data_IF_920561501992
#
_entry.id   IF_920561501992
#
_cell.length_a   1.000
_cell.length_b   1.000
_cell.length_c   1.000
_cell.angle_alpha   90.00
_cell.angle_beta   90.00
_cell.angle_gamma   90.00
#
_symmetry.space_group_name_H-M   'P 1'
#
loop_
_entity.id
_entity.type
_entity.pdbx_description
1 polymer ?
#
# COMPACT_ATOMS: atom_id res chain seq x y z
N UNK A 1 6.34 2.11 12.80
CA UNK A 1 5.62 1.58 11.36
C UNK A 1 6.80 0.82 10.60
N UNK A 2 6.50 -0.17 10.42
CA UNK A 2 7.15 -0.74 8.99
C UNK A 2 6.55 -1.11 7.40
N UNK A 3 6.52 -0.51 6.41
CA UNK A 3 6.09 -0.80 4.90
C UNK A 3 7.24 -0.86 4.21
N UNK A 4 6.28 -1.36 3.26
CA UNK A 4 6.78 -2.55 1.79
C UNK A 4 5.88 -1.60 0.43
N UNK A 5 6.89 -1.11 -0.36
CA UNK A 5 6.16 -1.45 -1.87
C UNK A 5 6.72 -2.22 -2.58
N UNK A 6 5.48 -2.82 -3.03
CA UNK A 6 6.06 -3.35 -4.60
C UNK A 6 6.25 -3.06 -5.67
N UNK A 7 7.05 -4.16 -6.51
CA UNK A 7 7.41 -3.53 -7.69
C UNK A 7 5.92 -2.91 -7.95
N UNK A 8 6.24 -1.85 -8.88
CA UNK A 8 5.12 -1.35 -10.09
C UNK A 8 4.17 -0.51 -8.81
N UNK A 9 4.17 -0.86 -7.50
CA UNK A 9 3.38 -0.12 -6.75
C UNK A 9 4.15 1.22 -5.95
N UNK A 10 4.52 2.21 -6.59
CA UNK A 10 5.47 3.41 -5.97
C UNK A 10 6.36 3.27 -5.56
N UNK A 11 7.05 1.75 -6.15
CA UNK A 11 8.66 1.52 -5.14
C UNK A 11 9.74 2.66 -6.09
N UNK A 12 10.42 3.50 -5.65
CA UNK A 12 11.80 4.40 -5.98
C UNK A 12 12.45 3.63 -6.63
N UNK A 13 12.85 2.16 -5.91
CA UNK A 13 13.62 1.49 -6.64
C UNK A 13 13.16 0.11 -6.59
N UNK A 14 12.61 -0.49 -7.69
CA UNK A 14 11.81 -1.62 -7.67
C UNK A 14 12.75 -2.60 -7.94
N UNK A 15 14.08 -2.70 -8.33
CA UNK A 15 15.01 -3.18 -8.83
C UNK A 15 15.53 -4.29 -7.56
N UNK A 16 15.04 -3.90 -6.23
CA UNK A 16 15.59 -4.55 -5.46
C UNK A 16 14.54 -4.72 -4.04
N UNK A 17 14.08 -5.33 -3.32
CA UNK A 17 13.81 -5.46 -1.87
C UNK A 17 13.84 -5.18 -1.23
N UNK A 18 12.79 -3.98 -0.37
CA UNK A 18 13.27 -3.32 0.70
C UNK A 18 12.52 -2.49 1.88
N UNK A 19 12.85 -2.75 2.80
CA UNK A 19 11.77 -2.05 3.83
C UNK A 19 12.00 -0.63 4.34
N UNK A 20 11.27 0.04 4.89
CA UNK A 20 11.47 1.61 5.05
C UNK A 20 10.66 1.13 6.63
N UNK A 21 10.97 2.28 7.41
CA UNK A 21 10.65 2.69 8.90
C UNK A 21 10.39 3.90 8.83
N UNK A 22 8.90 3.79 9.47
CA UNK A 22 8.56 5.60 10.20
C UNK A 22 8.39 5.02 11.73
N UNK A 23 8.21 6.56 12.95
CA UNK A 23 7.74 6.44 13.79
C UNK A 23 6.43 5.90 14.12
N UNK A 24 5.93 5.42 14.82
CA UNK A 24 4.37 4.91 15.06
C UNK A 24 3.37 6.29 15.24
N UNK A 25 1.99 6.05 14.67
CA UNK A 25 1.28 7.51 14.29
C UNK A 25 1.98 8.30 13.17
N UNK A 26 2.56 8.52 12.58
CA UNK A 26 3.52 9.01 11.17
C UNK A 26 2.19 8.79 10.26
N UNK A 27 1.94 7.97 9.94
CA UNK A 27 0.58 8.02 9.02
C UNK A 27 -1.05 7.64 9.04
N UNK A 28 -1.86 8.23 9.18
CA UNK A 28 -2.95 8.45 9.69
C UNK A 28 -3.92 7.38 9.31
N UNK A 29 -4.01 6.04 8.65
CA UNK A 29 -4.24 4.93 8.40
C UNK A 29 -4.28 3.97 9.28
N UNK A 30 -2.85 4.32 10.58
CA UNK A 30 -2.53 3.46 12.13
C UNK A 30 -3.76 3.39 12.74
N UNK A 31 -4.24 4.77 12.81
CA UNK A 31 -5.41 4.74 14.06
C UNK A 31 -6.99 5.81 13.32
N UNK A 32 -6.90 5.25 12.32
CA UNK A 32 -8.66 5.91 11.51
C UNK A 32 -8.73 4.90 10.56
N UNK A 33 -8.27 3.49 10.47
CA UNK A 33 -8.49 2.26 9.25
C UNK A 33 -10.01 2.42 9.54
N UNK A 34 -10.42 2.53 7.95
CA UNK A 34 -11.90 2.46 7.02
C UNK A 34 -11.50 1.27 6.19
N UNK A 35 -11.99 0.37 6.63
CA UNK A 35 -11.94 -0.79 5.74
C UNK A 35 -12.98 -0.35 3.99
N UNK A 36 -13.77 0.58 4.48
CA UNK A 36 -14.06 0.87 2.66
C UNK A 36 -13.19 1.92 1.61
N UNK A 37 -11.77 2.12 2.34
CA UNK A 37 -10.72 2.50 2.04
C UNK A 37 -9.55 1.88 1.20
N UNK A 38 -9.95 1.95 -0.02
CA UNK A 38 -8.47 0.80 -0.95
C UNK A 38 -8.51 -0.43 -0.63
N UNK A 39 -10.31 -0.61 -0.82
CA UNK A 39 -10.56 -1.97 -0.46
C UNK A 39 -8.80 -3.15 0.20
N UNK A 40 -8.63 -2.23 1.39
CA UNK A 40 -7.36 -2.71 1.79
C UNK A 40 -7.97 -3.84 3.00
N UNK A 41 -7.04 -4.76 3.24
CA UNK A 41 -7.35 -5.88 4.38
C UNK A 41 -6.47 -5.64 6.00
N UNK A 42 -7.10 -5.66 6.88
CA UNK A 42 -6.36 -5.21 7.90
C UNK A 42 -6.65 -7.10 8.59
N UNK A 43 -5.21 -7.34 9.03
CA UNK A 43 -4.90 -8.09 10.06
C UNK A 43 -4.60 -7.76 11.04
N UNK A 44 -5.55 -8.26 11.98
CA UNK A 44 -5.17 -8.20 13.54
C UNK A 44 -5.39 -8.83 14.52
N UNK A 45 -3.70 -9.75 14.99
CA UNK A 45 -3.84 -10.63 16.19
C UNK A 45 -3.23 -10.31 17.06
N UNK A 46 -3.45 -11.11 18.29
CA UNK A 46 -2.34 -10.92 19.28
C UNK A 46 -1.30 -11.86 19.91
N UNK A 47 -0.65 -12.18 19.18
CA UNK A 47 0.39 -13.67 18.83
C UNK A 47 0.51 -13.48 17.58
N UNK A 48 2.08 -13.15 17.24
CA UNK A 48 2.93 -13.48 16.48
C UNK A 48 2.59 -14.80 15.08
N UNK A 49 2.76 -16.28 15.89
CA UNK A 49 2.73 -16.81 14.71
C UNK A 49 1.12 -17.37 14.06
N UNK A 50 -0.25 -17.03 14.80
CA UNK A 50 -1.50 -16.60 14.53
C UNK A 50 -1.38 -15.43 13.70
N UNK A 51 -0.97 -14.22 13.57
CA UNK A 51 -0.74 -13.18 12.87
C UNK A 51 -0.14 -13.39 11.55
N UNK A 52 0.95 -14.05 11.45
CA UNK A 52 1.62 -14.66 10.51
C UNK A 52 0.87 -15.74 9.53
N UNK A 53 0.60 -16.64 10.24
CA UNK A 53 -0.46 -17.17 9.33
C UNK A 53 -1.58 -16.50 8.66
N UNK A 54 -2.25 -15.77 9.23
CA UNK A 54 -3.38 -14.94 8.84
C UNK A 54 -2.95 -13.76 7.82
N UNK A 55 -1.56 -13.67 7.84
CA UNK A 55 -1.26 -12.72 6.71
C UNK A 55 -1.13 -13.59 5.47
N UNK A 56 -0.17 -14.99 5.99
CA UNK A 56 0.20 -15.47 4.87
C UNK A 56 -1.25 -15.93 3.81
N UNK A 57 -2.41 -16.15 4.73
CA UNK A 57 -3.29 -16.09 3.94
C UNK A 57 -4.42 -15.20 2.83
N UNK A 58 -4.02 -13.78 3.72
CA UNK A 58 -4.27 -12.52 3.01
C UNK A 58 -3.47 -12.30 1.71
N UNK A 59 -2.33 -12.64 1.81
CA UNK A 59 -1.28 -12.75 0.99
C UNK A 59 -1.11 -13.35 -0.32
N UNK A 60 -1.70 -14.71 0.11
CA UNK A 60 -2.48 -15.75 -0.99
C UNK A 60 -3.41 -15.55 -1.76
N UNK A 61 -3.93 -14.60 -1.59
CA UNK A 61 -5.96 -13.81 -2.41
C UNK A 61 -5.12 -13.11 -2.80
N UNK A 62 -4.17 -12.53 -3.33
CA UNK A 62 -3.49 -11.34 -4.64
C UNK A 62 -3.89 -12.49 -6.14
N UNK A 63 -4.52 -12.27 -6.93
CA UNK A 63 -4.72 -12.97 -8.03
C UNK A 63 -3.51 -12.10 -9.30
N UNK A 64 -3.04 -13.46 -9.59
CA UNK A 64 -1.88 -13.25 -10.68
C UNK A 64 -3.04 -12.80 -11.93
N UNK A 65 -2.34 -11.97 -12.38
CA UNK A 65 -3.00 -11.01 -13.30
C UNK A 65 -3.18 -12.27 -14.99
N UNK A 66 -3.85 -12.58 -15.34
CA UNK A 66 -4.14 -13.85 -16.41
C UNK A 66 -3.30 -13.02 -17.69
N UNK A 67 -2.59 -11.77 -17.39
CA UNK A 67 -1.67 -11.17 -18.69
C UNK A 67 -0.22 -10.99 -17.68
N UNK A 68 0.45 -11.67 -17.08
CA UNK A 68 1.36 -11.76 -15.96
C UNK A 68 2.34 -12.11 -17.16
N UNK A 69 2.36 -13.05 -18.19
CA UNK A 69 3.14 -13.39 -18.90
C UNK A 69 3.35 -12.74 -20.20
N UNK A 70 2.72 -11.40 -20.48
CA UNK A 70 2.49 -10.52 -21.93
C UNK A 70 3.37 -9.14 -21.36
N UNK A 71 3.50 -8.42 -20.13
CA UNK A 71 3.69 -7.11 -20.39
C UNK A 71 5.62 -6.79 -19.72
N UNK A 72 6.24 -8.14 -20.05
CA UNK A 72 7.76 -7.96 -20.15
C UNK A 72 8.28 -7.55 -20.86
N UNK A 73 7.83 -6.07 -21.45
CA UNK A 73 9.03 -4.88 -22.27
C UNK A 73 9.39 -3.95 -21.44
N UNK A 74 10.91 -3.89 -20.56
CA UNK A 74 11.66 -3.26 -19.93
C UNK A 74 12.88 -3.47 -20.29
N UNK A 75 13.30 -3.07 -21.65
CA UNK A 75 14.33 -2.28 -21.71
C UNK A 75 15.77 -3.93 -21.88
N UNK A 76 16.16 -3.82 -23.13
CA UNK A 76 17.21 -4.64 -23.48
C UNK A 76 18.19 -4.95 -22.04
N UNK A 77 18.65 -6.04 -21.65
CA UNK A 77 19.54 -6.12 -20.36
C UNK A 77 19.48 -7.07 -19.59
N UNK A 78 18.54 -7.48 -18.75
CA UNK A 78 18.42 -8.13 -17.97
C UNK A 78 17.57 -9.64 -18.44
N UNK A 79 18.68 -10.84 -18.20
CA UNK A 79 18.44 -12.15 -18.00
C UNK A 79 17.83 -12.62 -17.30
N UNK A 80 16.37 -12.43 -16.21
CA UNK A 80 15.93 -12.79 -15.52
C UNK A 80 14.09 -13.50 -15.92
N UNK A 81 14.54 -14.94 -15.50
CA UNK A 81 12.83 -15.17 -15.66
C UNK A 81 12.38 -14.54 -14.75
N UNK A 82 11.01 -13.06 -14.94
CA UNK A 82 10.03 -12.20 -14.84
C UNK A 82 9.23 -13.55 -13.85
N UNK A 83 10.06 -13.34 -12.56
CA UNK A 83 8.55 -14.21 -11.32
C UNK A 83 7.98 -12.89 -10.68
N UNK A 84 7.22 -13.21 -11.31
CA UNK A 84 5.80 -12.09 -11.13
C UNK A 84 5.38 -11.85 -9.92
N UNK A 85 6.35 -11.11 -9.56
CA UNK A 85 5.53 -10.16 -7.86
C UNK A 85 4.07 -9.36 -7.91
N UNK A 86 3.82 -10.14 -6.67
CA UNK A 86 2.28 -9.72 -6.39
C UNK A 86 2.41 -7.77 -6.22
N UNK A 87 1.42 -7.54 -7.00
CA UNK A 87 1.10 -6.07 -6.75
C UNK A 87 0.59 -5.73 -5.35
N UNK A 88 1.47 -5.28 -3.90
CA UNK A 88 0.57 -5.15 -3.10
C UNK A 88 1.65 -3.40 -2.38
N UNK A 89 1.24 -2.99 -1.18
CA UNK A 89 1.55 -1.95 -0.68
C UNK A 89 1.36 -2.78 0.84
N UNK A 90 2.21 -2.76 1.79
CA UNK A 90 1.93 -3.26 3.29
C UNK A 90 2.45 -2.18 4.32
N UNK A 91 1.67 -2.41 5.44
CA UNK A 91 2.12 -1.48 6.69
C UNK A 91 2.25 -2.53 7.92
N UNK A 92 3.06 -2.46 8.46
CA UNK A 92 2.83 -3.21 10.07
C UNK A 92 3.45 -2.40 10.96
N UNK A 93 2.82 -2.77 12.06
CA UNK A 93 2.98 -2.14 13.57
C UNK A 93 2.85 -3.08 14.36
N UNK A 94 3.08 -2.82 15.22
CA UNK A 94 3.01 -3.31 17.25
C UNK A 94 2.35 -2.94 17.54
N UNK A 95 1.15 -3.05 18.05
CA UNK A 95 0.19 -1.61 19.55
C UNK A 95 0.75 -2.63 20.99
N UNK A 96 1.65 -2.06 22.09
CA UNK A 96 1.67 -2.79 23.15
C UNK A 96 -0.08 -2.94 23.96
N UNK A 97 0.20 -3.78 25.20
CA UNK A 97 -0.88 -3.92 25.58
C UNK A 97 -0.80 -2.23 26.60
N UNK A 98 -2.33 -1.51 26.29
CA UNK A 98 -2.27 -0.76 27.35
C UNK A 98 -1.52 -0.61 28.84
N UNK A 99 -1.25 0.38 29.01
CA UNK A 99 -0.65 0.43 30.46
C UNK A 99 -1.47 0.00 31.59
N UNK A 100 -1.24 -0.54 32.46
CA UNK A 100 -2.23 -1.64 33.86
C UNK A 100 -2.95 -0.77 34.47
N UNK A 101 -2.52 1.04 34.43
CA UNK A 101 -2.96 2.21 34.85
C UNK A 101 -3.93 2.69 34.37
N UNK A 102 -4.31 2.13 32.88
CA UNK A 102 -5.65 2.66 31.67
C UNK A 102 -6.86 1.86 31.86
N UNK A 103 -7.40 3.07 32.38
CA UNK A 103 -9.21 2.53 32.30
C UNK A 103 -9.56 1.38 31.12
N UNK A 104 -8.91 1.33 30.21
CA UNK A 104 -9.26 0.39 28.93
C UNK A 104 -7.96 -0.68 28.70
N UNK A 105 -8.45 -2.01 29.37
CA UNK A 105 -7.15 -2.43 29.25
C UNK A 105 -7.06 -3.32 27.82
N UNK A 106 -6.35 -2.75 26.73
CA UNK A 106 -5.85 -3.42 25.18
C UNK A 106 -5.17 -4.68 25.40
N UNK A 107 -5.06 -5.83 24.74
CA UNK A 107 -4.12 -6.89 24.60
C UNK A 107 -3.15 -6.01 23.58
N UNK A 108 -1.94 -6.70 23.74
CA UNK A 108 -0.55 -6.31 22.56
C UNK A 108 -1.20 -6.69 21.27
N UNK A 109 -1.17 -6.35 20.19
CA UNK A 109 -1.28 -6.76 18.79
C UNK A 109 -0.31 -6.51 17.80
N UNK A 110 -0.37 -7.32 16.86
CA UNK A 110 0.56 -7.04 15.53
C UNK A 110 -0.64 -6.69 14.76
N UNK A 111 -0.62 -5.96 13.91
CA UNK A 111 -1.00 -5.18 13.03
C UNK A 111 -0.82 -5.14 11.36
N UNK A 112 -0.93 -5.77 10.35
CA UNK A 112 -0.85 -5.22 8.88
C UNK A 112 -1.98 -5.38 8.40
N UNK A 113 -1.66 -3.70 7.19
CA UNK A 113 -2.87 -3.41 6.80
C UNK A 113 -2.05 -4.23 5.41
N UNK A 114 -2.97 -4.61 4.01
CA UNK A 114 -2.54 -5.23 3.13
C UNK A 114 -3.13 -4.15 1.52
N UNK A 115 -2.88 -3.39 1.18
CA UNK A 115 -3.52 -3.00 -0.26
C UNK A 115 -3.06 -3.98 -1.08
N UNK A 116 -3.76 -4.18 -2.40
CA UNK A 116 -3.83 -4.94 -3.61
C UNK A 116 -3.73 -3.82 -4.30
N UNK A 117 -2.98 -3.85 -5.06
CA UNK A 117 -2.87 -2.77 -6.46
C UNK A 117 -3.11 -3.30 -7.82
N UNK A 118 -4.10 -2.38 -8.54
CA UNK A 118 -4.84 -2.78 -10.39
C UNK A 118 -3.92 -1.97 -10.85
N UNK A 119 -3.03 -0.54 -10.48
CA UNK A 119 -2.09 0.04 -11.62
C UNK A 119 -1.42 0.71 -10.94
N UNK A 120 -0.18 0.59 -11.35
CA UNK A 120 1.08 1.18 -11.08
C UNK A 120 1.11 2.76 -10.66
N UNK A 121 -0.09 3.53 -11.54
CA UNK A 121 -0.05 5.30 -11.25
C UNK A 121 -1.65 5.23 -11.84
N UNK A 122 -2.16 6.20 -11.55
CA UNK A 122 -3.48 6.48 -11.75
C UNK A 122 -3.46 7.63 -13.38
N UNK A 123 -4.39 7.07 -13.82
CA UNK A 123 -4.77 8.46 -15.29
C UNK A 123 -4.65 9.62 -15.08
N UNK A 124 -4.63 10.18 -13.81
CA UNK A 124 -4.31 11.98 -13.55
C UNK A 124 -2.40 11.85 -14.07
N UNK A 125 -2.29 10.55 -13.60
CA UNK A 125 -0.30 10.70 -13.60
C UNK A 125 0.09 10.91 -15.60
N UNK A 126 -1.08 10.56 -16.30
CA UNK A 126 -0.68 10.64 -17.74
C UNK A 126 -1.72 11.65 -18.35
N UNK A 127 -2.17 12.72 -17.67
CA UNK A 127 -2.99 12.95 -18.63
C UNK A 127 -2.38 14.47 -19.24
N UNK A 128 -3.03 15.18 -19.84
CA UNK A 128 -2.46 16.36 -20.33
C UNK A 128 -1.63 17.58 -19.65
N UNK A 129 -0.79 18.27 -19.60
CA UNK A 129 0.05 18.99 -18.79
C UNK A 129 -1.08 20.22 -18.02
N UNK A 130 -2.14 20.79 -18.46
CA UNK A 130 -2.80 21.71 -17.96
C UNK A 130 -4.11 20.78 -16.97
N UNK A 131 -3.71 19.73 -16.88
CA UNK A 131 -4.62 18.53 -16.10
C UNK A 131 -4.25 17.90 -15.31
N UNK A 132 -2.79 17.56 -15.73
CA UNK A 132 -1.98 16.64 -15.09
C UNK A 132 -1.87 16.67 -13.94
N UNK A 133 -1.71 15.56 -13.00
CA UNK A 133 -1.16 15.38 -11.31
C UNK A 133 -0.29 14.41 -11.37
N UNK A 134 1.01 15.33 -11.07
CA UNK A 134 2.21 14.04 -10.56
C UNK A 134 1.87 13.67 -9.37
N UNK A 135 1.22 12.45 -9.14
CA UNK A 135 0.84 12.07 -8.25
C UNK A 135 0.73 10.13 -8.53
N UNK A 136 1.82 9.64 -8.15
CA UNK A 136 2.33 8.16 -7.90
C UNK A 136 2.06 7.43 -6.67
N UNK A 137 0.74 6.95 -6.13
CA UNK A 137 0.52 6.08 -4.82
C UNK A 137 1.44 5.31 -4.85
N UNK A 138 2.42 5.52 -3.81
CA UNK A 138 3.31 4.28 -2.68
C UNK A 138 2.67 4.23 -1.26
N UNK A 139 3.21 3.20 -0.57
CA UNK A 139 2.44 2.99 0.82
C UNK A 139 2.53 3.96 1.62
N UNK A 140 2.94 5.21 1.86
CA UNK A 140 2.78 6.60 2.26
C UNK A 140 1.44 6.97 2.01
N UNK A 141 1.26 7.11 0.57
CA UNK A 141 0.16 7.48 0.06
C UNK A 141 -0.71 6.72 -0.18
N UNK A 142 -1.16 5.42 0.17
CA UNK A 142 -2.23 4.67 0.53
C UNK A 142 -2.38 4.73 2.48
N UNK A 143 -1.34 4.78 2.99
CA UNK A 143 -1.40 5.35 4.43
C UNK A 143 -2.52 6.53 4.93
N UNK A 144 -2.23 7.34 3.92
CA UNK A 144 -3.17 8.77 4.07
C UNK A 144 -2.22 10.01 3.88
N UNK A 145 -0.98 9.89 3.49
CA UNK A 145 -0.74 11.10 3.02
C UNK A 145 -0.23 11.02 1.69
N UNK A 146 -0.59 12.64 1.26
CA UNK A 146 -0.75 12.96 -0.14
C UNK A 146 0.79 13.69 -0.26
N UNK A 147 1.45 12.70 -1.01
CA UNK A 147 3.10 13.70 -1.38
C UNK A 147 2.83 13.76 -3.53
N UNK A 148 3.15 15.06 -3.07
CA UNK A 148 2.92 15.60 -5.14
C UNK A 148 4.27 16.11 -5.64
N UNK A 149 4.97 15.52 -6.71
CA UNK A 149 6.44 16.34 -6.93
C UNK A 149 6.16 17.54 -7.32
N UNK A 150 5.15 18.53 -7.50
CA UNK A 150 5.56 20.48 -7.73
C UNK A 150 4.11 20.86 -7.03
N UNK A 151 4.04 21.69 -7.23
CA UNK A 151 3.39 23.01 -6.28
C UNK A 151 1.86 22.67 -7.58
N UNK A 152 1.80 22.65 -8.83
CA UNK A 152 0.42 22.52 -9.75
C UNK A 152 -0.18 21.58 -9.57
N UNK A 153 0.61 20.63 -9.11
CA UNK A 153 0.50 19.33 -8.46
C UNK A 153 -0.53 19.34 -7.16
N UNK A 154 -0.21 19.58 -6.18
CA UNK A 154 -0.33 20.12 -5.13
C UNK A 154 -1.62 20.84 -5.04
N UNK A 155 -1.37 21.99 -6.01
CA UNK A 155 -2.60 22.96 -5.81
C UNK A 155 -4.12 22.13 -6.21
N UNK A 156 -3.71 21.33 -7.67
CA UNK A 156 -5.08 20.07 -8.53
C UNK A 156 -5.81 19.11 -7.33
N UNK A 157 -4.55 18.54 -6.51
CA UNK A 157 -4.82 17.32 -5.68
C UNK A 157 -6.10 17.94 -4.60
N UNK A 158 -7.57 17.56 -4.20
CA UNK A 158 -8.00 17.92 -3.50
C UNK A 158 -8.28 16.32 -2.76
N UNK A 159 -9.02 16.65 -1.30
CA UNK A 159 -8.77 15.50 -0.21
C UNK A 159 -9.93 14.36 -1.23
N UNK A 160 -11.02 15.12 -2.38
CA UNK A 160 -11.76 14.06 -3.06
C UNK A 160 -11.07 13.28 -3.87
N UNK A 161 -10.30 13.93 -4.67
CA UNK A 161 -9.33 13.58 -5.47
C UNK A 161 -8.76 12.67 -5.38
N UNK A 162 -7.89 13.33 -3.94
CA UNK A 162 -6.72 11.76 -3.51
C UNK A 162 -7.56 10.66 -3.17
N UNK A 163 -8.74 10.02 -2.44
CA UNK A 163 -9.55 9.43 -2.27
C UNK A 163 -9.91 8.65 -3.91
N UNK A 164 -10.34 9.26 -4.71
CA UNK A 164 -10.44 9.34 -6.07
C UNK A 164 -8.98 7.71 -6.73
N UNK A 165 -8.88 8.95 -6.65
CA UNK A 165 -7.01 8.78 -7.16
C UNK A 165 -6.77 7.46 -6.94
N UNK A 166 -7.04 7.07 -5.20
CA UNK A 166 -5.98 5.83 -4.72
C UNK A 166 -7.36 4.44 -4.61
N UNK A 167 -8.37 4.92 -4.55
CA UNK A 167 -9.63 3.67 -5.21
C UNK A 167 -9.74 3.23 -6.35
N UNK A 168 -8.85 4.14 -7.66
CA UNK A 168 -8.66 3.73 -9.10
C UNK A 168 -7.02 3.01 -9.02
N UNK A 169 -6.01 3.15 -8.00
CA UNK A 169 -5.47 1.95 -8.14
C UNK A 169 -5.45 0.98 -7.22
N UNK A 170 -6.18 1.08 -6.53
CA UNK A 170 -6.48 0.18 -5.66
C UNK A 170 -7.28 -1.60 -6.50
N UNK A 171 -6.98 -2.25 -6.01
CA UNK A 171 -7.68 -3.29 -6.93
C UNK A 171 -8.69 -4.38 -5.44
N UNK A 172 -9.87 -4.90 -6.48
CA UNK A 172 -11.08 -5.46 -5.65
C UNK A 172 -10.88 -6.57 -5.42
N UNK A 173 -10.69 -6.88 -3.74
CA UNK A 173 -10.51 -8.17 -3.41
C UNK A 173 -12.08 -8.79 -3.48
N UNK A 174 -11.95 -9.80 -3.22
CA UNK A 174 -13.45 -10.86 -2.83
C UNK A 174 -12.97 -11.51 -1.87
N UNK A 175 -13.59 -10.99 -0.95
CA UNK A 175 -13.04 -12.29 0.57
C UNK A 175 -14.61 -12.74 0.78
#
# INVERSE_FOLDING_TARGET
SIFYNGPMCGASAPDHMHFQAVPRHSMPIEDHFDTNYANAVLVQESDLQSHLTALEKVLSMASIPENASQTGSLTAGASHTEEWEPRWNIISWYSPASSPNSLIASSPKFNTIVFFRRESRPKCFFAPENERILFSPGTVEMGGIGIVANRESFDRLTPSKLRDIIREVADEVNI
#
